data_IF_861786518656
#
_entry.id   IF_861786518656
#
_cell.length_a   1.000
_cell.length_b   1.000
_cell.length_c   1.000
_cell.angle_alpha   90.00
_cell.angle_beta   90.00
_cell.angle_gamma   90.00
#
_symmetry.space_group_name_H-M   'P 1'
#
loop_
_entity.id
_entity.type
_entity.pdbx_description
1 polymer ?
#
# COMPACT_ATOMS: atom_id res chain seq x y z
N UNK A 1 -27.43 -11.29 -0.76
CA UNK A 1 -26.30 -12.30 -1.07
C UNK A 1 -25.26 -11.65 -0.53
N UNK A 2 -24.29 -12.63 0.00
CA UNK A 2 -22.57 -12.14 0.60
C UNK A 2 -22.00 -11.81 -0.65
N UNK A 3 -21.47 -11.06 -0.74
CA UNK A 3 -20.12 -10.80 -1.51
C UNK A 3 -19.08 -11.47 -0.69
N UNK A 4 -18.42 -12.05 -1.63
CA UNK A 4 -17.31 -12.69 -1.10
C UNK A 4 -15.58 -11.92 -1.23
N UNK A 5 -15.26 -11.91 -0.09
CA UNK A 5 -13.79 -11.02 0.15
C UNK A 5 -13.31 -12.35 -0.98
N UNK A 6 -12.31 -11.93 -1.73
CA UNK A 6 -11.39 -12.45 -1.89
C UNK A 6 -9.87 -12.67 -0.95
N UNK A 7 -9.99 -12.99 0.30
CA UNK A 7 -9.32 -13.62 0.97
C UNK A 7 -8.29 -14.53 0.08
N UNK A 8 -6.83 -13.99 -0.13
CA UNK A 8 -5.62 -14.71 -0.65
C UNK A 8 -5.11 -15.72 0.34
N UNK A 9 -5.95 -16.87 0.29
CA UNK A 9 -5.88 -18.16 1.26
C UNK A 9 -3.93 -18.73 0.81
N UNK A 10 -3.29 -18.46 1.63
CA UNK A 10 -1.76 -18.65 1.42
C UNK A 10 -1.38 -19.77 2.31
N UNK A 11 -1.52 -20.75 2.22
CA UNK A 11 -1.33 -22.16 2.99
C UNK A 11 -0.09 -21.67 4.27
N UNK A 12 -0.45 -21.64 5.44
CA UNK A 12 0.06 -21.03 6.50
C UNK A 12 1.01 -21.90 6.86
N UNK A 13 2.78 -21.69 6.62
CA UNK A 13 3.82 -22.39 7.24
C UNK A 13 3.59 -22.83 8.92
N UNK A 14 4.35 -23.96 8.76
CA UNK A 14 3.91 -24.56 10.57
C UNK A 14 4.80 -23.51 11.38
N UNK A 15 4.53 -23.52 12.65
CA UNK A 15 5.11 -22.75 13.51
C UNK A 15 6.86 -23.25 13.74
N UNK A 16 8.18 -22.83 13.03
CA UNK A 16 9.00 -23.03 13.22
C UNK A 16 9.65 -21.65 13.60
N UNK A 17 10.82 -22.02 14.96
CA UNK A 17 11.49 -21.33 15.62
C UNK A 17 11.55 -20.07 15.84
N UNK A 18 10.96 -19.69 17.14
CA UNK A 18 11.20 -18.33 17.45
C UNK A 18 13.08 -17.86 17.66
N UNK A 19 13.39 -17.15 16.24
CA UNK A 19 14.48 -16.61 16.42
C UNK A 19 14.43 -14.97 15.96
N UNK A 20 14.99 -14.74 17.44
CA UNK A 20 14.90 -13.08 17.53
C UNK A 20 13.90 -12.12 17.38
N UNK A 21 12.67 -11.75 17.84
CA UNK A 21 11.85 -11.05 16.96
C UNK A 21 12.13 -9.48 17.68
N UNK A 22 12.90 -8.65 17.22
CA UNK A 22 13.09 -7.08 17.64
C UNK A 22 11.73 -7.01 17.84
N UNK A 23 11.45 -5.77 18.74
CA UNK A 23 10.22 -5.03 19.24
C UNK A 23 9.95 -4.84 17.80
N UNK A 24 8.41 -5.16 17.76
CA UNK A 24 8.20 -4.36 16.69
C UNK A 24 8.35 -2.94 16.16
N UNK A 25 8.48 -2.52 17.09
CA UNK A 25 8.76 -1.01 16.78
C UNK A 25 10.36 -1.03 16.10
N UNK A 26 10.96 -1.47 16.13
CA UNK A 26 12.37 -0.97 15.59
C UNK A 26 12.19 -1.89 14.43
N UNK A 27 11.13 -2.83 13.50
CA UNK A 27 10.80 -2.49 12.26
C UNK A 27 10.44 -1.39 11.34
N UNK A 28 9.29 -0.62 12.19
CA UNK A 28 8.75 0.58 12.00
C UNK A 28 10.00 1.44 12.21
N UNK A 29 10.89 1.52 13.10
CA UNK A 29 12.08 2.42 13.26
C UNK A 29 12.62 2.49 11.61
N UNK A 30 13.06 0.82 11.38
CA UNK A 30 13.51 0.95 10.29
C UNK A 30 12.91 1.27 9.01
N UNK A 31 11.76 1.26 8.76
CA UNK A 31 10.63 1.54 7.40
C UNK A 31 11.34 3.29 7.37
N UNK A 32 10.95 3.58 9.15
CA UNK A 32 11.36 5.51 8.53
C UNK A 32 12.54 5.93 8.34
N UNK A 33 13.48 5.04 8.60
CA UNK A 33 15.30 5.35 8.51
C UNK A 33 15.26 4.72 6.89
N UNK A 34 14.38 3.96 5.97
CA UNK A 34 14.60 4.18 4.63
C UNK A 34 13.55 5.21 3.82
N UNK A 35 12.59 5.19 4.69
CA UNK A 35 11.82 6.54 3.85
C UNK A 35 12.82 7.79 4.27
N UNK A 36 13.61 8.24 5.23
CA UNK A 36 14.44 8.88 5.15
C UNK A 36 15.49 9.25 4.50
N UNK A 37 16.23 8.12 4.25
CA UNK A 37 17.63 7.54 3.20
C UNK A 37 17.39 7.49 2.27
N UNK A 38 16.31 6.82 1.54
CA UNK A 38 16.30 6.57 -0.05
C UNK A 38 14.94 7.25 -0.53
N UNK A 39 14.04 7.46 0.37
CA UNK A 39 12.82 7.52 0.07
C UNK A 39 12.59 8.95 -0.92
N UNK A 40 13.00 9.82 -0.56
CA UNK A 40 13.01 11.45 -1.35
C UNK A 40 13.87 11.16 -2.33
N UNK A 41 14.62 10.28 -2.81
CA UNK A 41 15.32 9.84 -4.45
C UNK A 41 14.32 9.49 -5.23
N UNK A 42 13.62 8.56 -4.37
CA UNK A 42 12.30 7.81 -5.74
C UNK A 42 11.27 8.69 -5.87
N UNK A 43 10.34 9.67 -4.46
CA UNK A 43 9.56 10.65 -4.90
C UNK A 43 9.95 11.37 -4.07
N UNK A 44 9.92 12.55 -4.84
CA UNK A 44 9.85 14.18 -4.09
C UNK A 44 9.12 14.21 -2.80
N UNK A 45 9.43 14.99 -1.56
CA UNK A 45 8.35 14.60 -0.25
C UNK A 45 7.77 13.35 0.55
N UNK A 46 8.71 12.10 -0.10
CA UNK A 46 8.40 11.52 0.31
C UNK A 46 8.65 11.11 2.47
N UNK A 47 10.16 11.78 2.77
CA UNK A 47 10.59 11.59 4.04
C UNK A 47 9.68 12.73 4.76
N UNK A 48 8.81 13.74 3.95
CA UNK A 48 8.03 14.79 4.79
C UNK A 48 6.54 14.26 4.61
N UNK A 49 6.18 13.04 4.08
CA UNK A 49 4.92 13.19 4.32
C UNK A 49 4.55 12.13 5.61
N UNK A 50 3.43 12.19 6.33
CA UNK A 50 2.49 12.12 7.62
C UNK A 50 3.27 10.57 7.82
N UNK A 51 4.42 9.96 8.85
CA UNK A 51 4.71 8.58 8.71
C UNK A 51 3.86 7.99 10.06
N UNK A 52 2.96 8.60 10.46
CA UNK A 52 2.15 7.77 11.66
C UNK A 52 1.70 6.47 11.54
N UNK A 53 1.46 5.14 12.86
CA UNK A 53 0.75 4.17 12.76
C UNK A 53 0.04 4.21 13.47
N UNK A 54 -1.02 3.00 13.85
CA UNK A 54 -1.80 2.80 14.71
C UNK A 54 -1.66 1.49 14.90
N UNK A 55 -0.87 0.56 15.82
CA UNK A 55 -0.65 -0.66 15.92
C UNK A 55 -1.48 -1.22 16.54
N UNK A 56 -2.04 -2.52 16.37
CA UNK A 56 -3.00 -3.18 16.41
C UNK A 56 -2.27 -4.72 17.14
N UNK A 57 -2.32 -4.53 18.22
CA UNK A 57 -1.51 -6.11 19.50
C UNK A 57 -2.28 -6.44 20.49
N UNK A 58 -3.04 -7.37 19.87
CA UNK A 58 -3.86 -7.57 21.12
C UNK A 58 -5.10 -6.86 21.24
N UNK A 59 -5.33 -6.74 22.43
CA UNK A 59 -6.67 -5.76 22.71
C UNK A 59 -6.32 -4.15 23.02
N UNK A 60 -5.11 -3.58 22.58
CA UNK A 60 -4.31 -2.88 22.64
C UNK A 60 -4.22 -1.96 21.38
N UNK A 61 -4.41 -0.72 21.06
CA UNK A 61 -3.95 0.27 19.91
C UNK A 61 -3.07 0.90 20.23
N UNK A 62 -1.63 1.06 19.21
CA UNK A 62 -0.62 1.75 19.94
C UNK A 62 -0.81 2.99 18.65
N UNK A 63 -0.83 4.03 18.85
CA UNK A 63 -0.73 5.32 18.12
C UNK A 63 0.93 5.40 18.38
N UNK A 64 1.27 5.78 17.29
CA UNK A 64 3.00 5.82 17.22
C UNK A 64 3.41 6.82 16.51
N UNK A 65 3.86 8.26 16.73
CA UNK A 65 4.15 8.79 15.91
C UNK A 65 3.52 10.16 15.21
N UNK A 66 2.14 10.34 15.87
CA UNK A 66 1.11 10.92 15.66
C UNK A 66 1.38 12.21 16.30
N UNK A 67 0.37 13.71 15.40
CA UNK A 67 0.65 14.97 16.55
C UNK A 67 -0.62 14.66 17.86
N UNK A 68 0.25 14.04 18.84
CA UNK A 68 -0.73 13.82 20.11
C UNK A 68 -1.52 12.94 20.49
N UNK A 69 -2.17 12.31 21.39
CA UNK A 69 -2.60 11.48 22.18
C UNK A 69 -3.97 11.38 20.77
N UNK A 70 -4.84 12.27 20.44
CA UNK A 70 -5.50 12.04 19.21
C UNK A 70 -7.06 11.99 20.74
N UNK A 71 -8.22 11.95 20.14
CA UNK A 71 -9.36 11.80 20.93
C UNK A 71 -9.63 9.94 21.48
N UNK A 72 -9.44 10.32 22.61
CA UNK A 72 -9.99 8.81 23.08
C UNK A 72 -8.73 7.71 23.54
N UNK A 73 -7.60 8.81 23.42
CA UNK A 73 -6.04 7.78 23.58
C UNK A 73 -5.62 8.27 25.13
N UNK A 74 -4.85 7.66 25.71
CA UNK A 74 -3.67 7.76 26.95
C UNK A 74 -2.16 7.58 26.25
N UNK A 75 -1.71 9.04 26.74
CA UNK A 75 -0.12 8.50 26.65
C UNK A 75 0.64 8.04 27.60
N UNK A 76 1.26 6.86 26.51
CA UNK A 76 1.95 5.93 27.15
C UNK A 76 3.54 6.05 27.20
N UNK A 77 4.19 7.26 27.17
CA UNK A 77 5.49 7.86 27.00
C UNK A 77 6.36 8.01 25.64
N UNK A 78 7.71 7.94 25.70
CA UNK A 78 8.51 7.59 24.24
C UNK A 78 8.88 6.20 24.15
N UNK A 79 8.25 5.50 22.85
CA UNK A 79 9.17 4.41 22.06
C UNK A 79 10.70 4.90 22.04
N UNK A 80 11.62 3.94 23.02
CA UNK A 80 13.48 4.37 22.00
C UNK A 80 13.26 3.56 21.45
N UNK A 81 12.55 2.92 20.01
CA UNK A 81 13.10 2.43 19.14
C UNK A 81 13.17 3.56 17.59
N UNK A 82 11.49 4.23 17.77
CA UNK A 82 11.16 5.17 16.61
C UNK A 82 11.68 6.66 17.76
N UNK A 83 12.39 6.60 18.71
CA UNK A 83 12.12 8.19 19.58
C UNK A 83 10.66 9.02 19.70
N UNK A 84 9.62 8.18 19.42
CA UNK A 84 8.27 9.42 19.25
C UNK A 84 7.68 8.47 20.64
N UNK A 85 6.93 9.79 20.72
CA UNK A 85 5.60 9.84 21.48
C UNK A 85 4.42 8.83 21.31
N UNK A 86 4.17 8.48 22.36
CA UNK A 86 2.96 7.17 22.05
C UNK A 86 1.61 6.89 22.84
N UNK A 87 0.65 6.79 22.29
CA UNK A 87 -0.78 6.60 23.59
C UNK A 87 -1.03 5.37 22.92
N UNK A 88 -2.41 4.97 23.75
CA UNK A 88 -3.24 3.63 23.66
C UNK A 88 -4.09 3.81 23.66
N UNK A 89 -5.17 2.74 23.29
CA UNK A 89 -6.83 3.07 23.47
C UNK A 89 -7.14 1.44 23.53
N UNK A 90 -8.17 1.13 23.78
CA UNK A 90 -8.73 -0.10 23.78
C UNK A 90 -8.82 -0.21 22.37
N UNK A 91 -8.62 -1.85 21.83
CA UNK A 91 -8.85 -2.35 20.65
C UNK A 91 -10.39 -1.74 19.86
N UNK A 92 -10.24 -1.13 18.79
CA UNK A 92 -11.48 -0.88 17.61
C UNK A 92 -11.25 -1.56 16.32
N UNK A 93 -10.35 -1.66 15.85
CA UNK A 93 -10.07 -2.50 14.53
C UNK A 93 -9.41 -4.10 14.66
N UNK A 94 -9.68 -4.70 13.38
CA UNK A 94 -9.25 -5.69 13.25
C UNK A 94 -7.98 -5.82 13.72
N UNK A 95 -7.49 -7.02 14.08
CA UNK A 95 -6.04 -7.28 14.39
C UNK A 95 -4.99 -7.82 13.46
N UNK A 96 -6.21 -7.92 12.13
CA UNK A 96 -5.32 -8.84 10.31
C UNK A 96 -5.74 -7.34 9.81
N UNK A 97 -6.09 -5.99 10.44
CA UNK A 97 -6.37 -4.86 9.30
C UNK A 97 -4.70 -4.40 9.12
N UNK A 98 -4.71 -3.91 7.81
CA UNK A 98 -3.26 -3.42 7.40
C UNK A 98 -4.34 -2.28 5.56
N UNK A 99 -4.43 -1.32 6.34
CA UNK A 99 -4.73 -0.05 4.80
C UNK A 99 -3.98 1.31 5.47
N UNK A 100 -3.97 2.02 5.17
CA UNK A 100 -3.80 3.84 5.51
C UNK A 100 -5.28 4.56 4.99
N UNK A 101 -5.85 5.03 6.20
CA UNK A 101 -7.05 6.20 5.93
C UNK A 101 -6.60 7.26 6.92
N UNK A 102 -7.70 7.83 7.23
CA UNK A 102 -7.69 8.95 7.75
C UNK A 102 -8.25 8.73 9.42
N UNK A 103 -8.01 8.21 9.93
CA UNK A 103 -8.53 6.94 11.01
C UNK A 103 -8.60 7.87 12.27
N UNK A 104 -7.11 8.98 12.41
CA UNK A 104 -7.12 9.62 13.89
C UNK A 104 -6.65 11.35 13.05
N UNK A 105 -8.01 11.60 14.09
CA UNK A 105 -7.65 13.46 13.39
C UNK A 105 -7.64 14.00 12.18
N UNK A 106 -8.59 12.67 11.53
CA UNK A 106 -8.46 13.31 10.39
C UNK A 106 -6.68 13.18 9.46
N UNK A 107 -6.13 12.46 10.06
CA UNK A 107 -4.55 12.23 9.68
C UNK A 107 -4.53 11.16 8.72
N UNK A 108 -4.06 10.98 7.75
CA UNK A 108 -3.40 9.97 7.16
C UNK A 108 -2.74 9.03 8.34
N UNK A 109 -3.31 7.81 8.54
CA UNK A 109 -2.60 6.95 9.57
C UNK A 109 -2.72 5.56 8.89
N UNK A 110 -1.05 4.53 8.85
CA UNK A 110 -1.39 3.37 8.45
C UNK A 110 -1.84 2.56 10.01
N UNK A 111 -3.28 1.96 9.89
CA UNK A 111 -3.53 0.99 10.78
C UNK A 111 -3.50 -0.39 10.24
N UNK A 112 -2.46 -0.83 11.15
CA UNK A 112 -1.44 -2.37 10.63
C UNK A 112 -2.11 -3.23 12.13
N UNK A 113 -2.02 -4.00 12.13
CA UNK A 113 -1.72 -5.42 12.44
C UNK A 113 -0.26 -5.90 12.87
N UNK A 114 -0.17 -6.81 14.04
CA UNK A 114 0.88 -7.31 14.00
C UNK A 114 1.38 -8.55 12.78
N UNK A 115 2.97 -8.63 12.54
CA UNK A 115 3.26 -9.65 11.59
C UNK A 115 2.46 -10.81 11.43
N UNK A 116 2.73 -11.50 12.62
CA UNK A 116 1.31 -12.70 12.39
C UNK A 116 0.04 -12.61 12.32
N UNK A 117 -0.13 -11.74 12.60
CA UNK A 117 -2.13 -11.22 12.63
C UNK A 117 -2.48 -10.85 11.16
N UNK A 118 -1.65 -10.44 10.50
CA UNK A 118 -1.47 -9.87 9.29
C UNK A 118 -0.92 -11.33 8.32
N UNK A 119 -0.62 -12.17 9.16
CA UNK A 119 -0.17 -13.20 8.22
C UNK A 119 1.07 -13.27 7.67
N UNK A 120 2.15 -11.86 7.65
CA UNK A 120 3.22 -11.34 7.07
C UNK A 120 4.30 -11.61 8.01
N UNK A 121 5.57 -12.09 7.23
CA UNK A 121 6.90 -11.52 7.92
C UNK A 121 7.61 -10.83 8.08
N UNK A 122 8.41 -10.21 9.39
CA UNK A 122 8.37 -9.24 9.72
C UNK A 122 9.20 -8.08 8.40
N UNK A 123 9.83 -8.71 7.62
CA UNK A 123 10.42 -7.91 6.53
C UNK A 123 9.43 -7.66 5.71
N UNK A 124 8.58 -8.53 5.36
CA UNK A 124 7.47 -7.96 4.14
C UNK A 124 6.52 -6.88 4.74
N UNK A 125 6.17 -7.36 6.28
CA UNK A 125 5.47 -6.43 7.07
C UNK A 125 5.70 -4.94 7.03
N UNK A 126 7.44 -4.68 7.58
CA UNK A 126 8.36 -3.65 7.22
C UNK A 126 7.96 -2.80 5.74
N UNK A 127 8.19 -3.36 4.90
CA UNK A 127 8.24 -3.31 3.04
C UNK A 127 7.03 -2.52 3.11
N UNK A 128 5.73 -3.55 3.45
CA UNK A 128 4.18 -3.04 3.37
C UNK A 128 4.22 -1.93 4.38
N UNK A 129 4.64 -1.19 5.17
CA UNK A 129 4.75 0.23 6.09
C UNK A 129 5.21 0.95 5.00
N UNK A 130 5.99 0.82 4.19
CA UNK A 130 6.18 1.43 3.05
C UNK A 130 5.16 1.86 1.77
N UNK A 131 4.85 1.18 1.37
CA UNK A 131 3.75 0.76 0.46
C UNK A 131 2.30 1.75 1.01
N UNK A 132 1.59 1.62 2.13
CA UNK A 132 1.14 2.14 2.80
C UNK A 132 1.88 3.75 3.33
N UNK A 133 2.95 3.70 3.67
CA UNK A 133 3.09 5.19 3.50
C UNK A 133 3.43 6.53 2.28
N UNK A 134 3.44 5.45 0.80
CA UNK A 134 3.61 6.21 -0.15
C UNK A 134 1.47 6.18 -0.23
N UNK A 135 0.86 5.61 0.18
CA UNK A 135 -0.44 5.94 0.23
C UNK A 135 -0.46 7.22 1.35
N UNK A 136 -0.05 7.32 2.56
CA UNK A 136 -0.42 8.55 3.31
C UNK A 136 0.36 9.81 2.39
N UNK A 137 1.36 9.43 1.35
CA UNK A 137 1.55 10.55 0.75
C UNK A 137 0.90 11.14 0.18
N UNK A 138 -0.15 9.79 -0.66
CA UNK A 138 -0.42 10.73 -2.04
C UNK A 138 -1.93 11.13 -1.51
N UNK A 139 -2.80 10.68 -0.49
CA UNK A 139 -3.72 10.98 0.27
C UNK A 139 -3.43 12.52 1.08
N UNK A 140 -2.52 12.82 1.41
CA UNK A 140 -1.88 14.38 1.62
C UNK A 140 -1.79 15.23 0.90
N UNK A 141 -1.81 15.00 -0.84
CA UNK A 141 -1.64 15.79 -1.38
C UNK A 141 -2.83 16.68 -1.43
N UNK A 142 -3.06 17.80 -2.19
CA UNK A 142 -3.64 19.01 -1.69
C UNK A 142 -4.94 18.76 -3.15
N UNK A 143 -5.84 18.46 -3.07
CA UNK A 143 -7.08 18.22 -3.71
C UNK A 143 -7.35 17.22 -4.52
N UNK A 144 -6.34 16.07 -3.48
CA UNK A 144 -6.84 14.60 -4.24
C UNK A 144 -8.16 13.88 -3.79
N UNK A 145 -8.61 14.37 -2.94
CA UNK A 145 -9.70 14.10 -2.67
C UNK A 145 -11.01 14.56 -3.65
N UNK A 146 -10.66 15.57 -4.05
CA UNK A 146 -11.88 16.28 -4.90
C UNK A 146 -11.30 15.67 -6.63
N UNK A 147 -10.25 15.14 -6.68
CA UNK A 147 -9.66 14.60 -7.44
C UNK A 147 -10.53 13.17 -7.80
N UNK A 148 -10.24 12.28 -6.78
CA UNK A 148 -10.61 10.65 -6.28
C UNK A 148 -12.36 10.98 -6.47
N UNK A 149 -13.01 11.99 -6.16
CA UNK A 149 -14.50 12.02 -6.77
C UNK A 149 -14.72 12.45 -8.24
N UNK A 150 -14.38 12.97 -9.14
CA UNK A 150 -13.97 13.68 -9.91
C UNK A 150 -14.02 12.52 -11.03
N UNK A 151 -13.69 11.45 -10.17
CA UNK A 151 -13.91 10.20 -11.18
C UNK A 151 -15.01 9.87 -11.43
N UNK A 152 -16.07 10.03 -10.95
CA UNK A 152 -17.48 9.61 -10.94
C UNK A 152 -17.45 7.75 -10.49
N UNK A 153 -16.65 7.63 -9.73
CA UNK A 153 -16.80 5.50 -9.40
C UNK A 153 -17.58 5.49 -8.19
N UNK A 154 -17.77 6.70 -7.37
CA UNK A 154 -18.24 6.31 -6.03
C UNK A 154 -19.57 5.54 -5.88
N UNK A 155 -20.74 5.69 -6.65
CA UNK A 155 -22.01 5.45 -6.63
C UNK A 155 -23.07 6.18 -5.40
N UNK A 156 -22.32 6.87 -4.66
CA UNK A 156 -22.94 7.48 -3.61
C UNK A 156 -22.37 7.25 -2.59
N UNK A 157 -21.31 6.34 -2.33
CA UNK A 157 -21.00 5.91 -1.05
C UNK A 157 -19.56 7.04 -0.74
N UNK A 158 -19.93 7.48 0.31
CA UNK A 158 -18.61 8.77 1.14
C UNK A 158 -17.92 7.90 2.17
N UNK A 159 -17.58 6.98 2.09
CA UNK A 159 -17.12 5.94 3.26
C UNK A 159 -15.53 6.00 2.70
N UNK A 160 -15.88 6.02 1.55
CA UNK A 160 -14.49 5.65 0.82
C UNK A 160 -14.18 3.72 0.08
N UNK A 161 -15.24 2.97 0.67
CA UNK A 161 -14.96 1.31 0.71
C UNK A 161 -15.15 1.52 -1.11
N UNK A 162 -15.75 2.16 -1.52
CA UNK A 162 -15.67 2.17 -2.93
C UNK A 162 -14.53 1.75 -4.07
N UNK A 163 -13.36 2.09 -3.03
CA UNK A 163 -12.21 2.15 -3.93
C UNK A 163 -11.48 1.07 -3.85
N UNK A 164 -11.80 0.08 -2.61
CA UNK A 164 -11.72 -1.02 -2.43
C UNK A 164 -12.69 -2.30 -3.03
N UNK A 165 -14.22 -1.83 -2.83
CA UNK A 165 -15.07 -2.77 -3.48
C UNK A 165 -15.60 -2.38 -4.78
N UNK A 166 -15.00 -1.92 -5.66
CA UNK A 166 -15.28 -1.15 -6.88
C UNK A 166 -15.77 -2.49 -7.73
N UNK A 167 -16.68 -2.96 -8.51
CA UNK A 167 -16.88 -4.20 -9.14
C UNK A 167 -16.24 -4.29 -10.99
N UNK A 168 -14.76 -4.19 -10.46
CA UNK A 168 -14.09 -4.62 -11.76
C UNK A 168 -14.67 -5.60 -12.13
N UNK A 169 -14.76 -5.85 -13.73
CA UNK A 169 -14.61 -7.07 -14.70
C UNK A 169 -13.83 -8.06 -14.20
N UNK A 170 -13.04 -8.64 -13.11
CA UNK A 170 -12.00 -9.59 -12.81
C UNK A 170 -12.28 -10.89 -13.09
N UNK A 171 -13.31 -11.21 -13.60
CA UNK A 171 -13.99 -12.54 -14.07
C UNK A 171 -14.25 -12.22 -15.77
N UNK A 172 -14.25 -11.49 -16.15
CA UNK A 172 -14.08 -11.28 -17.67
C UNK A 172 -13.18 -11.57 -18.51
N UNK A 173 -12.84 -13.10 -19.37
CA UNK A 173 -11.97 -13.70 -19.79
C UNK A 173 -11.14 -12.66 -21.40
N UNK A 174 -11.61 -12.06 -21.82
CA UNK A 174 -11.57 -10.88 -22.66
C UNK A 174 -11.06 -9.89 -21.91
N UNK A 175 -11.69 -9.42 -20.89
CA UNK A 175 -10.83 -8.15 -19.90
C UNK A 175 -9.42 -8.47 -19.52
N UNK A 176 -9.51 -10.28 -18.62
CA UNK A 176 -8.55 -10.59 -18.18
C UNK A 176 -6.98 -10.84 -19.25
N UNK A 177 -7.04 -11.36 -20.55
CA UNK A 177 -6.77 -11.50 -21.85
C UNK A 177 -5.87 -10.40 -21.94
N UNK A 178 -6.49 -9.14 -22.45
CA UNK A 178 -6.44 -7.77 -22.85
C UNK A 178 -5.01 -7.39 -21.78
N UNK A 179 -5.59 -7.57 -20.43
CA UNK A 179 -4.73 -7.06 -19.23
C UNK A 179 -3.34 -7.73 -19.63
N UNK A 180 -2.96 -9.31 -19.50
CA UNK A 180 -2.31 -10.03 -19.66
C UNK A 180 -0.95 -9.07 -20.80
N UNK A 181 -1.70 -9.29 -22.08
CA UNK A 181 -0.87 -8.50 -23.34
C UNK A 181 -0.38 -7.43 -23.10
N UNK A 182 -1.32 -6.38 -22.18
CA UNK A 182 -0.31 -4.89 -22.15
C UNK A 182 0.29 -5.12 -20.93
N UNK A 183 0.66 -5.97 -19.89
CA UNK A 183 1.50 -6.46 -18.88
C UNK A 183 2.65 -6.71 -19.32
N UNK A 184 3.02 -7.83 -20.70
CA UNK A 184 3.52 -8.28 -21.28
C UNK A 184 4.27 -7.61 -21.91
N UNK A 185 3.39 -6.45 -22.77
CA UNK A 185 3.99 -5.49 -23.97
C UNK A 185 4.78 -4.48 -22.53
N UNK A 186 4.80 -3.89 -21.72
CA UNK A 186 4.98 -3.03 -20.82
C UNK A 186 6.18 -3.91 -20.62
N UNK A 187 6.24 -4.94 -20.15
CA UNK A 187 7.39 -5.83 -19.56
C UNK A 187 8.65 -5.68 -20.57
N UNK A 188 8.01 -5.90 -21.65
CA UNK A 188 9.15 -5.91 -23.37
C UNK A 188 9.88 -4.56 -23.50
N UNK A 189 8.93 -3.74 -23.16
CA UNK A 189 9.15 -2.38 -23.24
C UNK A 189 9.87 -1.65 -22.41
N UNK A 190 10.39 -2.13 -20.72
CA UNK A 190 11.10 -2.27 -19.96
C UNK A 190 12.13 -2.79 -20.02
N UNK A 191 12.31 -3.73 -20.88
CA UNK A 191 13.70 -4.80 -21.09
C UNK A 191 14.10 -4.45 -22.26
N UNK A 192 13.59 -3.48 -22.97
CA UNK A 192 14.20 -2.93 -24.64
C UNK A 192 15.50 -1.62 -24.56
N UNK A 193 16.29 -1.57 -24.97
CA UNK A 193 17.02 -0.67 -25.26
C UNK A 193 17.66 -0.32 -26.57
N UNK A 194 18.14 1.24 -26.47
CA UNK A 194 18.61 1.27 -27.91
C UNK A 194 17.59 1.56 -28.86
N UNK A 195 18.06 0.12 -29.82
CA UNK A 195 17.13 0.82 -31.26
C UNK A 195 15.84 -0.10 -31.32
N UNK A 196 15.65 -1.45 -30.14
CA UNK A 196 14.47 -1.74 -29.81
C UNK A 196 13.75 -1.25 -29.17
N UNK A 197 13.86 0.03 -28.36
CA UNK A 197 12.93 0.56 -27.22
C UNK A 197 11.63 1.34 -28.32
N UNK A 198 11.72 1.74 -28.92
CA UNK A 198 10.72 2.30 -29.96
C UNK A 198 9.72 1.39 -30.47
N UNK A 199 9.89 0.16 -31.08
CA UNK A 199 9.03 -0.67 -31.62
C UNK A 199 8.18 -1.31 -30.19
N UNK A 200 9.18 -1.34 -29.14
CA UNK A 200 8.48 -2.57 -28.09
C UNK A 200 7.66 -0.89 -27.47
N UNK A 201 8.18 -0.21 -27.56
CA UNK A 201 7.41 0.92 -26.36
C UNK A 201 5.80 1.22 -27.48
N UNK A 202 5.83 1.37 -28.72
CA UNK A 202 4.74 1.62 -29.74
C UNK A 202 3.76 0.14 -29.56
N UNK A 203 4.74 -1.46 -29.12
CA UNK A 203 3.56 -1.92 -28.99
C UNK A 203 3.08 -2.46 -27.53
N UNK A 204 3.71 -1.45 -26.92
CA UNK A 204 2.95 -1.43 -25.27
C UNK A 204 2.26 -0.48 -25.55
N UNK A 205 2.12 1.12 -25.95
CA UNK A 205 1.23 1.96 -26.36
C UNK A 205 0.03 1.27 -27.01
N UNK A 206 -0.34 0.36 -28.52
CA UNK A 206 -1.06 -0.59 -28.89
C UNK A 206 -2.01 -1.27 -27.64
N UNK A 207 -1.28 -2.11 -27.33
CA UNK A 207 -1.68 -2.89 -25.79
C UNK A 207 -2.56 -2.02 -25.18
N UNK A 208 -2.50 -1.00 -24.67
CA UNK A 208 -3.16 -0.39 -23.72
C UNK A 208 -4.12 0.29 -24.59
N UNK A 209 -3.97 0.92 -25.72
CA UNK A 209 -5.36 1.13 -26.43
C UNK A 209 -6.20 0.03 -26.24
N UNK A 210 -5.77 -1.40 -26.41
CA UNK A 210 -6.62 -2.45 -26.79
C UNK A 210 -7.03 -2.92 -25.32
N UNK A 211 -6.49 -2.78 -24.52
CA UNK A 211 -6.70 -2.98 -23.10
C UNK A 211 -7.74 -2.09 -23.01
N UNK A 212 -8.01 -0.92 -23.28
CA UNK A 212 -9.04 0.48 -22.47
C UNK A 212 -10.27 0.29 -23.74
N UNK A 213 -9.90 -0.44 -24.79
CA UNK A 213 -11.44 -0.90 -25.72
C UNK A 213 -11.97 -1.71 -25.30
N UNK A 214 -11.57 -2.51 -24.32
CA UNK A 214 -11.93 -4.18 -23.99
C UNK A 214 -12.76 -3.77 -22.40
N UNK A 215 -12.69 -2.85 -21.63
CA UNK A 215 -13.54 -2.46 -20.50
C UNK A 215 -14.11 -1.29 -20.87
N UNK A 216 -15.05 -1.23 -19.92
CA UNK A 216 -16.17 -0.23 -19.98
C UNK A 216 -15.05 1.09 -19.62
N UNK A 217 -15.85 2.72 -20.09
CA UNK A 217 -15.35 3.56 -19.77
C UNK A 217 -14.74 4.40 -18.34
N UNK A 218 -16.07 3.40 -17.69
CA UNK A 218 -16.01 3.31 -16.24
C UNK A 218 -14.75 2.59 -15.49
N UNK A 219 -14.94 1.64 -15.98
CA UNK A 219 -13.47 0.90 -15.58
C UNK A 219 -12.05 1.20 -16.22
N UNK A 220 -12.35 1.18 -17.06
CA UNK A 220 -11.06 2.10 -17.92
C UNK A 220 -10.69 3.39 -16.23
N UNK A 221 -11.16 4.49 -15.93
CA UNK A 221 -11.47 5.01 -14.80
C UNK A 221 -10.81 4.13 -13.86
N UNK A 222 -11.55 3.15 -13.18
CA UNK A 222 -10.61 2.59 -11.97
C UNK A 222 -9.62 1.89 -12.20
N UNK A 223 -9.07 1.46 -13.35
CA UNK A 223 -7.96 0.73 -13.83
C UNK A 223 -6.72 1.98 -13.66
N UNK A 224 -6.98 3.09 -14.05
CA UNK A 224 -6.03 4.08 -14.07
C UNK A 224 -5.92 4.75 -12.51
N UNK A 225 -7.02 4.73 -11.78
CA UNK A 225 -6.88 5.14 -10.36
C UNK A 225 -6.12 4.13 -9.64
N UNK A 226 -6.36 2.90 -9.93
CA UNK A 226 -5.61 1.58 -9.21
C UNK A 226 -4.43 1.71 -9.52
N UNK A 227 -3.72 1.98 -11.06
CA UNK A 227 -2.26 1.71 -11.41
C UNK A 227 -1.81 3.28 -10.25
N UNK A 228 -2.61 4.23 -10.17
CA UNK A 228 -1.73 4.94 -9.77
C UNK A 228 -1.83 4.97 -8.02
N UNK A 229 -3.11 4.08 -7.14
CA UNK A 229 -3.24 4.17 -5.93
C UNK A 229 -2.09 3.39 -5.64
N UNK A 230 -2.13 2.00 -5.99
CA UNK A 230 -1.48 0.32 -5.63
C UNK A 230 -0.69 0.28 -6.75
N UNK A 231 -0.53 0.54 -8.06
CA UNK A 231 0.62 0.10 -8.59
C UNK A 231 1.86 1.12 -8.29
N UNK A 232 1.68 2.64 -7.99
CA UNK A 232 2.46 3.12 -7.50
C UNK A 232 3.02 2.99 -6.05
N UNK A 233 2.36 2.34 -5.38
CA UNK A 233 2.88 1.94 -3.68
C UNK A 233 3.57 0.67 -4.13
N UNK A 234 3.19 -0.40 -4.54
CA UNK A 234 3.84 -1.63 -5.12
C UNK A 234 5.35 -1.58 -5.61
N UNK A 235 5.46 -0.14 -6.40
CA UNK A 235 6.52 -0.14 -7.32
C UNK A 235 7.59 0.29 -6.32
N UNK A 236 6.86 1.44 -5.38
CA UNK A 236 7.66 2.00 -4.00
C UNK A 236 8.17 0.85 -3.37
N UNK A 237 7.42 0.20 -2.82
CA UNK A 237 8.14 -1.13 -2.08
C UNK A 237 9.20 -1.53 -2.81
N UNK A 238 9.37 -1.80 -4.35
CA UNK A 238 10.35 -3.04 -4.53
C UNK A 238 11.18 -1.84 -4.64
N UNK A 239 11.31 -0.79 -5.41
CA UNK A 239 12.58 0.36 -5.51
C UNK A 239 13.14 0.78 -3.94
N UNK A 240 12.59 0.98 -2.75
CA UNK A 240 12.77 1.37 -1.39
C UNK A 240 13.74 -0.05 -0.93
N UNK A 241 12.88 -1.15 -1.42
CA UNK A 241 13.94 -2.02 -0.94
C UNK A 241 15.61 -2.45 -1.30
N UNK A 242 15.36 -1.88 -3.44
CA UNK A 242 16.25 -2.45 -3.95
C UNK A 242 17.46 -0.81 -3.76
N UNK A 243 16.92 -0.26 -3.48
CA UNK A 243 18.04 0.60 -2.74
C UNK A 243 18.23 1.29 -1.86
N UNK A 244 17.68 0.55 -0.78
CA UNK A 244 18.10 0.19 0.89
C UNK A 244 18.81 -0.90 0.23
N UNK A 245 18.94 -1.99 -0.23
CA UNK A 245 20.01 -2.94 0.14
C UNK A 245 19.18 -4.23 0.62
N UNK A 246 17.87 -3.81 1.25
CA UNK A 246 17.55 -4.84 1.83
C UNK A 246 16.55 -6.00 0.92
N UNK A 247 17.19 -7.14 0.91
CA UNK A 247 15.79 -8.00 0.67
C UNK A 247 14.58 -8.10 0.97
N UNK A 248 13.53 -8.11 -0.44
CA UNK A 248 11.91 -7.93 -0.17
C UNK A 248 11.52 -9.28 -0.50
N UNK A 249 11.32 -10.34 0.60
CA UNK A 249 10.70 -11.65 0.62
C UNK A 249 8.96 -11.52 -0.38
N UNK A 250 9.46 -11.87 -1.55
CA UNK A 250 8.16 -11.93 -2.37
C UNK A 250 8.45 -11.45 -4.30
N UNK A 251 9.69 -11.09 -4.14
CA UNK A 251 9.94 -10.72 -5.87
C UNK A 251 10.84 -12.37 -6.02
N UNK A 252 10.15 -13.36 -6.58
CA UNK A 252 10.81 -14.17 -7.37
C UNK A 252 10.90 -13.71 -9.06
N UNK A 253 12.22 -13.32 -9.26
CA UNK A 253 12.56 -13.26 -10.78
C UNK A 253 12.70 -14.39 -11.52
#
# INVERSE_FOLDING_TARGET
>A
MLGWVMAIALQAPQAGDAQGAAPLLEHYATARAIADSVGERVWPGFSEAPFQILLIEGETETLVCGEGPGEGFTPAGIDPATGCETATRGRQFDPAFLASFPAVDGIPTIVVGTPQATGLTPSRWMFTLLHEHLHQMQDAQPGVWEGVLALDLHDGDTTGMWMLNYPFPYDDPDAGAALRALADAAAAALDSHGEDFEPAYAAYRQARADFLAAVSERDARYWEFQLWKEGAARWTEFELARQSGRQHEGGDQ
#
